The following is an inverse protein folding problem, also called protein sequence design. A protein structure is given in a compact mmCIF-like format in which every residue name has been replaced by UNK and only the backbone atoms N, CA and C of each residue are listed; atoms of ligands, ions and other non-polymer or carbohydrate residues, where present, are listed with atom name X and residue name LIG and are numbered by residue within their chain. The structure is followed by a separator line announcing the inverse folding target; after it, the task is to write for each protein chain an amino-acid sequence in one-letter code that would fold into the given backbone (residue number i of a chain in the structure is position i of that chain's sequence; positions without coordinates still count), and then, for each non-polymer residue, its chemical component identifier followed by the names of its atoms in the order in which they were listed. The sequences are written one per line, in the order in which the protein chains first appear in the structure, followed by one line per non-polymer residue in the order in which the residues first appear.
data_IF_432334871731
#
_entry.id   IF_432334871731
#
_cell.length_a   1.000
_cell.length_b   1.000
_cell.length_c   1.000
_cell.angle_alpha   90.00
_cell.angle_beta   90.00
_cell.angle_gamma   90.00
#
_symmetry.space_group_name_H-M   'P 1'
#
loop_
_entity.id
_entity.type
_entity.pdbx_description
1 polymer ?
#
# COMPACT_ATOMS: atom_id res chain seq x y z
N UNK A 1 31.25 -18.52 -8.14
CA UNK A 1 30.10 -18.66 -9.03
C UNK A 1 29.37 -17.53 -9.70
N UNK A 2 29.02 -17.55 -10.84
CA UNK A 2 28.63 -16.53 -11.17
C UNK A 2 27.11 -15.90 -11.06
N UNK A 3 27.23 -15.09 -10.56
CA UNK A 3 25.55 -14.29 -10.23
C UNK A 3 24.59 -14.68 -11.50
N UNK A 4 25.34 -14.75 -12.89
CA UNK A 4 24.15 -15.18 -13.91
C UNK A 4 23.66 -17.05 -13.72
N UNK A 5 24.25 -17.42 -12.66
CA UNK A 5 23.64 -19.15 -12.54
C UNK A 5 22.80 -18.74 -11.02
N UNK A 6 23.47 -17.89 -10.22
CA UNK A 6 22.26 -17.82 -8.95
C UNK A 6 20.82 -17.13 -9.54
N UNK A 7 20.86 -15.92 -10.76
CA UNK A 7 19.41 -15.83 -11.37
C UNK A 7 19.20 -16.76 -11.89
N UNK A 8 19.49 -17.90 -12.66
CA UNK A 8 18.78 -18.74 -13.95
C UNK A 8 17.98 -19.75 -12.26
N UNK A 9 18.66 -20.02 -11.21
CA UNK A 9 17.45 -20.82 -10.45
C UNK A 9 16.93 -20.14 -9.61
N UNK A 10 16.95 -18.84 -9.68
CA UNK A 10 16.15 -18.05 -8.99
C UNK A 10 14.66 -18.08 -9.95
N UNK A 11 14.98 -17.75 -11.10
CA UNK A 11 13.97 -17.50 -12.12
C UNK A 11 13.07 -18.96 -12.39
N UNK A 12 13.79 -19.77 -12.74
CA UNK A 12 13.10 -21.14 -12.68
C UNK A 12 11.88 -21.07 -11.19
N UNK A 13 12.05 -20.72 -10.46
CA UNK A 13 11.15 -20.68 -9.04
C UNK A 13 9.75 -19.52 -9.50
N UNK A 14 9.98 -18.78 -10.43
CA UNK A 14 9.32 -17.47 -10.37
C UNK A 14 8.36 -17.47 -12.07
N UNK A 15 8.59 -18.08 -13.02
CA UNK A 15 7.91 -18.26 -13.59
C UNK A 15 6.85 -19.29 -13.71
N UNK A 16 6.74 -20.08 -12.56
CA UNK A 16 5.26 -20.64 -12.08
C UNK A 16 4.02 -19.97 -11.37
N UNK A 17 4.38 -18.37 -11.19
CA UNK A 17 3.77 -17.45 -10.27
C UNK A 17 2.46 -16.98 -11.01
N UNK A 18 1.11 -17.50 -10.56
CA UNK A 18 -0.35 -17.20 -11.21
C UNK A 18 -0.16 -15.70 -11.23
N UNK A 19 -0.53 -15.24 -12.45
CA UNK A 19 -1.05 -13.84 -12.63
C UNK A 19 -1.50 -13.37 -11.87
N UNK A 20 -1.19 -12.03 -11.18
CA UNK A 20 -2.11 -10.88 -10.11
C UNK A 20 -3.40 -10.67 -11.12
N UNK A 21 -3.82 -10.58 -10.18
CA UNK A 21 -6.16 -10.53 -10.11
C UNK A 21 -5.97 -8.77 -10.03
N UNK A 22 -6.96 -8.30 -10.84
CA UNK A 22 -7.34 -7.14 -11.02
C UNK A 22 -7.01 -6.40 -9.75
N UNK A 23 -7.45 -6.92 -8.65
CA UNK A 23 -7.82 -6.01 -7.40
C UNK A 23 -6.58 -6.02 -6.87
N UNK A 24 -5.14 -7.30 -6.77
CA UNK A 24 -3.92 -6.95 -6.33
C UNK A 24 -3.41 -6.10 -7.37
N UNK A 25 -3.46 -5.53 -8.20
CA UNK A 25 -3.09 -4.81 -9.35
C UNK A 25 -3.43 -3.38 -9.21
N UNK A 26 -4.71 -2.98 -8.58
CA UNK A 26 -4.75 -1.51 -7.98
C UNK A 26 -4.67 -1.30 -6.87
N UNK A 27 -4.55 -2.14 -5.92
CA UNK A 27 -4.06 -2.18 -4.42
C UNK A 27 -2.60 -1.78 -4.83
N UNK A 28 -1.66 -3.04 -5.56
CA UNK A 28 -0.74 -2.46 -5.27
C UNK A 28 -0.01 -0.73 -6.36
N UNK A 29 -0.72 -1.12 -7.61
CA UNK A 29 -1.20 0.80 -7.65
C UNK A 29 -1.27 1.66 -6.97
N UNK A 30 -1.93 1.75 -6.19
CA UNK A 30 -2.44 2.45 -5.13
C UNK A 30 -1.33 2.60 -3.87
N UNK A 31 -0.64 1.35 -3.53
CA UNK A 31 0.67 1.34 -2.96
C UNK A 31 1.87 1.95 -3.05
N UNK A 32 2.04 1.88 -4.45
CA UNK A 32 3.08 2.56 -4.87
C UNK A 32 3.21 3.90 -4.99
N UNK A 33 1.68 4.62 -5.90
CA UNK A 33 1.42 6.01 -5.88
C UNK A 33 2.25 6.55 -4.61
N UNK A 34 1.29 6.19 -3.34
CA UNK A 34 1.55 6.53 -1.86
C UNK A 34 2.93 6.71 -1.44
N UNK A 35 3.56 5.71 -2.19
CA UNK A 35 5.21 5.64 -1.49
C UNK A 35 6.00 6.49 -2.41
N UNK A 36 5.77 6.65 -3.51
CA UNK A 36 5.88 8.17 -4.56
C UNK A 36 6.04 9.57 -3.94
N UNK A 37 4.75 9.38 -3.51
CA UNK A 37 4.28 10.32 -2.89
C UNK A 37 4.95 10.85 -1.55
N UNK A 38 5.02 10.06 -0.61
CA UNK A 38 5.68 10.13 0.40
C UNK A 38 7.21 10.33 0.08
N UNK A 39 7.87 10.02 -1.02
CA UNK A 39 9.12 10.55 -1.52
C UNK A 39 9.03 11.83 -1.80
N UNK A 40 8.45 12.18 -2.52
CA UNK A 40 8.25 13.38 -2.98
C UNK A 40 8.69 14.52 -1.95
N UNK A 41 7.36 13.76 -0.73
CA UNK A 41 7.56 15.04 0.28
C UNK A 41 8.81 15.04 1.37
N UNK A 42 9.77 14.00 1.56
CA UNK A 42 10.72 13.84 2.21
C UNK A 42 11.80 13.57 1.43
N UNK A 43 11.91 13.60 -0.02
CA UNK A 43 13.58 13.71 -0.62
C UNK A 43 14.11 12.74 -0.79
N UNK A 44 13.66 11.88 -0.11
CA UNK A 44 13.92 10.55 -0.68
C UNK A 44 12.85 9.04 0.05
N UNK A 45 13.21 7.91 -0.95
CA UNK A 45 13.11 6.42 -0.71
C UNK A 45 13.90 6.11 -0.24
N UNK A 46 13.24 5.38 1.48
CA UNK A 46 13.67 4.11 1.82
C UNK A 46 13.27 2.87 1.39
N UNK A 47 13.42 2.18 0.87
CA UNK A 47 12.78 0.62 0.56
C UNK A 47 11.93 0.06 1.74
N UNK A 48 12.91 0.03 3.15
CA UNK A 48 12.25 -0.40 4.27
C UNK A 48 11.26 0.60 4.70
N UNK A 49 10.67 1.04 4.58
CA UNK A 49 9.15 1.82 4.69
C UNK A 49 8.38 0.95 4.10
N UNK A 50 8.85 0.60 2.69
CA UNK A 50 7.26 -0.10 2.58
C UNK A 50 7.07 -1.55 3.13
N UNK A 51 6.03 -1.44 3.59
CA UNK A 51 5.67 -2.62 4.50
C UNK A 51 4.43 -3.50 3.77
N UNK A 52 4.10 -3.51 2.67
CA UNK A 52 2.93 -3.87 2.12
C UNK A 52 3.36 -5.35 1.67
N UNK A 53 4.71 -5.44 0.90
CA UNK A 53 4.74 -6.60 0.58
C UNK A 53 4.78 -7.99 1.21
N UNK A 54 5.25 -7.18 3.22
CA UNK A 54 5.72 -8.16 4.29
C UNK A 54 4.29 -8.77 4.93
N UNK A 55 2.94 -8.36 4.09
CA UNK A 55 1.74 -8.56 4.89
C UNK A 55 1.97 -7.67 6.54
N UNK A 56 2.41 -6.80 6.71
CA UNK A 56 2.51 -6.01 7.67
C UNK A 56 1.59 -5.29 8.06
N UNK A 57 0.78 -5.00 9.13
CA UNK A 57 -0.43 -4.20 9.34
C UNK A 57 -0.67 -2.49 8.35
N UNK A 58 0.75 -2.37 8.03
CA UNK A 58 0.43 -1.32 7.30
C UNK A 58 1.47 -1.35 6.82
N UNK A 59 0.80 -0.37 5.14
CA UNK A 59 1.82 -0.52 4.06
C UNK A 59 3.20 0.62 4.03
N UNK A 60 2.99 1.42 4.39
CA UNK A 60 4.25 2.45 4.50
C UNK A 60 4.58 2.70 6.11
N UNK A 61 5.52 2.40 6.59
CA UNK A 61 6.27 2.61 7.86
C UNK A 61 7.49 3.52 8.12
N UNK A 62 7.39 5.21 7.99
CA UNK A 62 8.26 5.78 8.12
C UNK A 62 8.70 6.09 9.54
N UNK A 63 9.69 6.95 9.79
CA UNK A 63 10.13 7.10 11.65
C UNK A 63 9.20 7.84 12.17
N UNK A 64 8.17 8.68 11.51
CA UNK A 64 7.78 10.01 11.61
C UNK A 64 6.17 9.30 11.74
N UNK A 65 5.47 8.50 11.12
CA UNK A 65 4.12 8.09 10.94
C UNK A 65 4.43 6.93 10.29
N UNK A 66 2.70 6.54 10.17
CA UNK A 66 2.55 4.98 9.33
C UNK A 66 1.72 5.43 8.53
N UNK A 67 1.17 4.60 6.95
CA UNK A 67 0.35 4.71 6.51
C UNK A 67 -0.22 3.47 6.05
N UNK A 68 -1.85 3.11 6.29
CA UNK A 68 -2.21 2.22 5.19
C UNK A 68 -3.10 2.94 4.00
N UNK A 69 -2.77 1.87 3.25
CA UNK A 69 -3.27 2.26 2.23
C UNK A 69 -4.60 1.17 1.46
N UNK A 70 -5.75 1.66 1.16
CA UNK A 70 -6.92 1.25 0.56
C UNK A 70 -6.95 1.48 -1.03
N UNK A 71 -7.07 0.80 -1.54
CA UNK A 71 -7.58 0.66 -3.43
C UNK A 71 -8.98 0.94 -3.41
N UNK A 72 -9.71 1.56 -3.30
CA UNK A 72 -10.95 1.48 -3.93
C UNK A 72 -11.35 1.63 -5.35
N UNK A 73 -12.74 1.10 -6.10
CA UNK A 73 -13.01 1.18 -7.69
C UNK A 73 -14.26 2.83 -7.35
N UNK A 74 -14.37 3.39 -8.99
CA UNK A 74 -14.76 4.57 -9.02
C UNK A 74 -16.90 4.42 -8.24
N UNK A 75 -16.84 3.19 -8.35
CA UNK A 75 -18.65 2.99 -7.90
C UNK A 75 -18.48 2.51 -6.78
N UNK A 76 -17.10 2.26 -5.49
CA UNK A 76 -16.95 1.85 -4.58
C UNK A 76 -18.00 2.37 -3.50
N UNK A 77 -18.95 1.60 -2.74
CA UNK A 77 -19.87 2.51 -1.48
C UNK A 77 -19.09 2.21 -0.16
N UNK A 78 -17.98 1.04 -0.29
CA UNK A 78 -17.45 0.50 1.14
C UNK A 78 -15.61 0.25 0.74
N UNK A 79 -15.26 0.18 1.71
CA UNK A 79 -13.52 -0.70 1.68
C UNK A 79 -13.60 -1.59 3.22
N UNK A 80 -12.64 -2.66 3.20
CA UNK A 80 -12.97 -3.64 3.76
C UNK A 80 -11.51 -3.25 4.42
N UNK A 81 -11.53 -3.19 6.04
CA UNK A 81 -10.23 -3.19 7.02
C UNK A 81 -10.43 -4.89 7.46
N UNK A 82 -8.14 -5.06 7.00
CA UNK A 82 -8.54 -6.00 7.30
C UNK A 82 -7.64 -6.66 8.75
N UNK A 83 -8.31 -7.28 9.69
CA UNK A 83 -7.38 -7.49 10.87
C UNK A 83 -8.01 -6.21 12.14
N UNK A 84 -7.49 -6.73 13.06
CA UNK A 84 -7.52 -5.53 14.43
C UNK A 84 -6.70 -4.32 14.26
N UNK A 85 -5.61 -4.73 13.45
CA UNK A 85 -3.86 -4.11 13.56
C UNK A 85 -4.09 -2.79 12.44
N UNK A 86 -4.66 -3.19 11.56
CA UNK A 86 -4.62 -2.01 10.24
C UNK A 86 -4.55 -1.00 10.69
N UNK A 87 -5.90 -0.80 11.91
CA UNK A 87 -6.09 0.49 12.09
C UNK A 87 -5.47 0.94 14.07
N UNK A 88 -4.84 -0.39 14.35
CA UNK A 88 -3.94 0.30 15.45
C UNK A 88 -2.73 1.50 15.38
N UNK A 89 -2.73 2.06 16.29
CA UNK A 89 -1.44 2.89 16.24
C UNK A 89 -0.07 2.43 16.39
N UNK A 90 0.82 2.29 15.62
CA UNK A 90 2.09 1.64 16.35
C UNK A 90 2.94 3.10 17.06
N UNK A 91 3.33 2.65 17.82
CA UNK A 91 4.75 3.47 18.82
C UNK A 91 4.27 4.70 18.99
N UNK A 92 3.04 4.57 18.89
CA UNK A 92 2.35 6.01 19.17
C UNK A 92 2.51 7.29 17.70
N UNK A 93 2.64 6.67 16.72
CA UNK A 93 3.05 7.36 15.78
C UNK A 93 1.95 7.82 15.00
N UNK A 94 1.49 8.80 14.23
CA UNK A 94 0.63 9.19 13.60
C UNK A 94 0.18 7.84 12.59
N UNK A 95 -1.11 7.49 12.41
CA UNK A 95 -1.33 6.72 11.37
C UNK A 95 -2.74 7.62 10.07
N UNK A 96 -2.10 7.24 9.29
CA UNK A 96 -2.92 7.91 8.03
C UNK A 96 -3.28 6.71 7.41
N UNK A 97 -4.74 6.55 7.46
CA UNK A 97 -5.71 5.75 6.36
C UNK A 97 -6.03 6.77 5.19
N UNK A 98 -4.72 6.16 4.17
CA UNK A 98 -5.24 6.65 2.90
C UNK A 98 -5.96 5.87 1.74
N UNK A 99 -6.80 6.62 1.43
CA UNK A 99 -7.77 5.67 0.03
C UNK A 99 -7.56 6.54 -0.95
N UNK A 100 -7.49 5.78 -2.21
CA UNK A 100 -7.30 5.96 -3.42
C UNK A 100 -8.31 5.59 -3.95
N UNK A 101 -9.25 6.39 -5.11
CA UNK A 101 -9.67 5.97 -5.98
C UNK A 101 -8.87 5.44 -7.56
N UNK A 102 -9.58 4.27 -7.44
CA UNK A 102 -8.39 3.45 -8.67
C UNK A 102 -9.30 3.08 -9.92
N UNK A 103 -9.22 3.71 -11.26
CA UNK A 103 -9.48 3.72 -12.59
C UNK A 103 -8.27 2.83 -13.95
N UNK A 104 -9.32 1.93 -14.30
CA UNK A 104 -8.29 1.97 -15.72
C UNK A 104 -8.29 2.90 -16.44
N UNK A 105 -7.25 3.51 -17.07
CA UNK A 105 -7.67 4.58 -18.17
C UNK A 105 -6.35 4.14 -18.93
N UNK A 106 -6.99 4.52 -20.38
CA UNK A 106 -5.90 4.22 -21.66
C UNK A 106 -4.56 5.53 -21.80
N UNK A 107 -5.00 6.47 -20.94
CA UNK A 107 -4.18 7.67 -20.51
C UNK A 107 -3.33 7.72 -19.46
N UNK A 108 -3.79 6.51 -18.37
CA UNK A 108 -3.05 6.61 -17.23
C UNK A 108 -1.60 5.59 -17.27
N UNK A 109 -1.11 5.38 -15.95
CA UNK A 109 0.22 4.99 -15.70
C UNK A 109 0.03 3.22 -15.62
N UNK A 110 1.13 2.66 -16.58
CA UNK A 110 0.94 1.20 -16.11
C UNK A 110 2.03 1.05 -14.89
N UNK A 111 1.32 -0.13 -13.88
CA UNK A 111 2.62 -0.52 -12.86
C UNK A 111 3.73 -1.17 -12.58
N UNK A 112 3.96 -1.47 -14.32
CA UNK A 112 5.84 -1.34 -14.30
C UNK A 112 6.12 0.42 -14.83
N UNK A 113 5.45 1.10 -15.39
CA UNK A 113 6.06 2.39 -15.20
C UNK A 113 6.34 2.99 -13.52
N UNK A 114 5.69 2.74 -13.15
CA UNK A 114 5.42 3.48 -11.62
C UNK A 114 6.22 2.58 -10.68
N UNK A 115 6.09 1.34 -10.92
CA UNK A 115 7.44 0.15 -10.27
C UNK A 115 8.81 0.77 -10.88
N UNK A 116 9.21 1.32 -11.84
CA UNK A 116 10.30 1.82 -11.93
C UNK A 116 10.73 3.19 -11.75
N UNK A 117 9.71 4.07 -11.67
CA UNK A 117 10.10 5.48 -10.75
C UNK A 117 10.08 5.16 -9.52
N UNK A 118 9.45 4.12 -8.78
CA UNK A 118 9.96 3.29 -7.25
C UNK A 118 11.08 3.54 -7.26
N UNK A 119 12.08 2.19 -8.01
CA UNK A 119 12.84 2.11 -7.96
C UNK A 119 14.33 3.54 -8.37
N UNK A 120 13.82 4.42 -9.12
CA UNK A 120 14.76 5.36 -9.44
C UNK A 120 14.78 6.21 -8.12
N UNK A 121 13.65 6.42 -7.67
CA UNK A 121 13.88 7.36 -6.23
C UNK A 121 13.81 6.75 -5.34
N UNK A 122 14.25 5.68 -4.96
CA UNK A 122 14.76 4.59 -4.02
C UNK A 122 16.37 4.93 -3.81
N UNK A 123 16.57 5.24 -2.58
CA UNK A 123 18.30 5.27 -2.05
C UNK A 123 18.77 4.03 -2.16
N UNK A 124 18.25 2.49 -1.84
CA UNK A 124 18.86 1.53 -2.49
C UNK A 124 17.82 0.81 -3.27
N UNK A 125 18.39 0.68 -4.52
CA UNK A 125 17.63 -0.09 -5.44
C UNK A 125 17.27 -1.29 -6.01
N UNK A 126 18.64 -1.91 -5.21
CA UNK A 126 18.68 -3.19 -5.06
C UNK A 126 17.62 -3.78 -3.87
N UNK A 127 17.88 -3.22 -2.51
CA UNK A 127 16.35 -3.85 -1.56
C UNK A 127 14.90 -3.13 -2.37
N UNK A 128 14.68 -1.97 -2.95
CA UNK A 128 13.34 -1.28 -4.01
C UNK A 128 13.05 -2.44 -4.98
N UNK A 129 14.19 -3.03 -5.75
CA UNK A 129 13.38 -4.62 -6.72
C UNK A 129 12.98 -5.51 -5.66
N UNK A 130 13.95 -6.11 -5.22
CA UNK A 130 13.78 -6.88 -3.71
C UNK A 130 12.18 -6.89 -3.51
N UNK A 131 11.73 -6.01 -3.03
CA UNK A 131 10.47 -5.80 -2.27
C UNK A 131 9.54 -5.53 -3.62
N UNK A 132 9.46 -5.23 -4.39
CA UNK A 132 8.65 -4.90 -5.99
C UNK A 132 8.78 -6.36 -6.52
N UNK A 133 9.39 -7.31 -6.29
CA UNK A 133 9.58 -8.76 -6.58
C UNK A 133 8.35 -9.61 -5.62
N UNK A 134 8.79 -9.33 -4.21
CA UNK A 134 8.03 -10.09 -3.60
C UNK A 134 6.54 -9.28 -3.31
N UNK A 135 6.31 -8.00 -3.89
CA UNK A 135 5.10 -7.62 -4.66
C UNK A 135 4.25 -8.29 -5.07
N UNK A 136 5.05 -8.91 -6.32
CA UNK A 136 4.31 -9.60 -7.82
C UNK A 136 5.10 -9.14 -9.06
N UNK A 137 5.43 -8.12 -9.19
CA UNK A 137 6.22 -7.15 -10.10
C UNK A 137 7.34 -7.71 -10.76
N UNK A 138 7.64 -8.43 -11.74
CA UNK A 138 8.66 -9.31 -12.60
C UNK A 138 8.72 -8.44 -13.94
N UNK A 139 10.43 -8.58 -14.12
CA UNK A 139 10.93 -7.47 -15.67
C UNK A 139 10.59 -7.96 -16.44
N UNK A 140 9.88 -9.61 -16.43
CA UNK A 140 9.60 -9.98 -17.83
C UNK A 140 8.31 -10.50 -18.03
N UNK A 141 7.54 -9.76 -18.62
CA UNK A 141 6.27 -9.52 -19.90
C UNK A 141 5.88 -11.17 -20.26
N UNK A 142 5.87 -12.25 -19.34
CA UNK A 142 5.28 -13.27 -19.41
C UNK A 142 3.88 -13.39 -18.76
N UNK A 143 3.26 -12.75 -19.81
CA UNK A 143 1.70 -11.87 -19.68
C UNK A 143 1.36 -11.17 -18.55
N UNK A 144 1.85 -10.32 -18.81
CA UNK A 144 1.56 -8.99 -17.90
C UNK A 144 0.01 -8.27 -18.95
N UNK A 145 -0.98 -8.32 -17.99
CA UNK A 145 -2.20 -7.26 -18.17
C UNK A 145 -1.49 -6.22 -17.96
N UNK A 146 -1.53 -5.50 -18.91
CA UNK A 146 -0.97 -4.05 -18.96
C UNK A 146 -1.47 -2.92 -18.88
N UNK A 147 -3.11 -3.09 -18.59
CA UNK A 147 -3.77 -2.14 -18.39
C UNK A 147 -3.57 -1.11 -17.68
N UNK A 148 -3.28 0.76 -17.73
CA UNK A 148 -2.67 1.36 -17.08
C UNK A 148 -3.93 1.54 -16.56
N UNK A 149 -3.48 2.24 -14.93
CA UNK A 149 -4.61 2.82 -14.14
C UNK A 149 -4.51 4.19 -13.81
N UNK A 150 -5.25 5.05 -13.40
CA UNK A 150 -5.31 6.23 -12.97
C UNK A 150 -5.50 6.39 -11.38
N UNK A 151 -5.18 7.28 -10.35
CA UNK A 151 -5.97 7.64 -9.37
C UNK A 151 -7.10 8.83 -9.47
N UNK A 152 -8.10 8.84 -9.73
CA UNK A 152 -8.91 9.71 -10.04
C UNK A 152 -9.01 10.91 -8.62
N UNK A 153 -9.05 9.92 -7.51
CA UNK A 153 -9.64 11.00 -6.24
C UNK A 153 -8.50 10.21 -5.15
N UNK A 154 -7.96 10.87 -4.32
CA UNK A 154 -7.65 10.29 -2.80
C UNK A 154 -8.29 11.05 -2.01
N UNK A 155 -8.66 10.28 -0.75
CA UNK A 155 -8.92 10.81 0.76
C UNK A 155 -7.99 10.12 1.82
N UNK A 156 -7.75 11.38 2.45
CA UNK A 156 -6.78 11.01 3.35
C UNK A 156 -7.18 11.37 4.90
N UNK A 157 -6.80 9.92 5.76
CA UNK A 157 -7.72 10.64 7.66
C UNK A 157 -6.35 9.87 8.08
N UNK A 158 -6.09 11.64 9.32
CA UNK A 158 -5.57 10.83 10.54
C UNK A 158 -6.34 9.82 10.95
N UNK A 159 -5.90 8.94 11.32
CA UNK A 159 -6.63 7.84 12.32
C UNK A 159 -6.58 8.38 13.70
N UNK A 160 -7.89 8.64 14.51
CA UNK A 160 -7.83 9.03 15.89
C UNK A 160 -9.21 7.95 16.80
N UNK A 161 -9.69 8.66 17.96
CA UNK A 161 -10.70 8.34 18.26
C UNK A 161 -12.13 8.40 17.50
N UNK A 162 -12.17 9.02 16.82
CA UNK A 162 -13.76 9.30 15.75
C UNK A 162 -13.70 8.54 14.66
N UNK A 163 -11.93 7.94 14.09
CA UNK A 163 -12.20 6.85 13.07
C UNK A 163 -12.81 5.30 13.65
N UNK A 164 -13.91 5.25 12.77
CA UNK A 164 -14.53 3.85 12.97
C UNK A 164 -13.17 2.62 12.71
N UNK A 165 -12.95 2.14 14.09
CA UNK A 165 -11.98 0.67 13.88
C UNK A 165 -12.56 0.20 15.36
N UNK A 166 -11.67 -1.41 14.76
CA UNK A 166 -11.64 -2.20 15.97
C UNK A 166 -10.25 -2.28 15.76
N UNK A 167 -9.84 -2.60 17.51
CA UNK A 167 -8.43 -2.57 17.28
C UNK A 167 -8.46 -3.97 18.95
N UNK A 168 -7.16 -4.48 19.05
CA UNK A 168 -6.99 -5.15 20.17
C UNK A 168 -7.54 -5.53 21.02
N UNK A 169 -6.96 -3.90 21.34
CA UNK A 169 -7.36 -3.08 22.94
C UNK A 169 -8.99 -3.08 23.17
N UNK A 170 -9.70 -3.35 22.37
CA UNK A 170 -11.06 -3.24 22.70
C UNK A 170 -11.79 -4.36 23.29
N UNK A 171 -11.19 -5.47 23.19
CA UNK A 171 -11.57 -6.52 23.66
C UNK A 171 -10.79 -7.10 24.93
N UNK A 172 -11.72 -7.13 26.10
CA UNK A 172 -11.50 -6.83 27.24
C UNK A 172 -10.30 -7.80 27.64
N UNK A 173 -10.13 -9.31 27.26
CA UNK A 173 -9.11 -10.23 27.28
C UNK A 173 -8.23 -10.09 26.14
N UNK A 174 -8.51 -9.04 25.11
CA UNK A 174 -7.17 -9.47 24.10
C UNK A 174 -8.35 -9.75 23.10
N UNK A 175 -7.93 -10.59 21.53
CA UNK A 175 -8.36 -11.20 20.51
C UNK A 175 -8.29 -12.70 20.99
N UNK A 176 -9.50 -13.36 21.71
CA UNK A 176 -9.56 -14.83 22.00
C UNK A 176 -8.45 -15.14 20.72
N UNK A 177 -7.81 -16.29 20.61
CA UNK A 177 -6.91 -16.95 19.77
C UNK A 177 -7.25 -17.95 18.94
N UNK A 178 -8.86 -18.26 18.91
CA UNK A 178 -9.86 -19.36 17.63
C UNK A 178 -10.12 -18.11 16.97
N UNK A 179 -9.85 -16.73 16.95
CA UNK A 179 -10.28 -15.61 16.49
C UNK A 179 -9.37 -15.98 15.44
N UNK A 180 -9.82 -16.48 14.08
CA UNK A 180 -8.59 -16.24 13.22
C UNK A 180 -8.32 -15.20 12.31
N UNK A 181 -9.63 -14.57 12.54
CA UNK A 181 -9.95 -13.35 11.23
C UNK A 181 -10.70 -12.27 11.89
N UNK A 182 -10.62 -10.94 11.82
CA UNK A 182 -11.37 -9.89 12.05
C UNK A 182 -11.81 -9.66 10.43
N UNK A 183 -12.52 -8.86 10.01
CA UNK A 183 -12.63 -7.91 8.84
C UNK A 183 -14.25 -7.37 9.18
N UNK A 184 -13.98 -6.01 8.63
CA UNK A 184 -15.09 -5.43 8.86
C UNK A 184 -15.36 -4.26 7.47
N UNK A 185 -16.23 -3.98 6.48
CA UNK A 185 -16.93 -3.19 5.77
C UNK A 185 -16.77 -1.48 6.47
N UNK A 186 -16.72 -0.32 6.21
CA UNK A 186 -17.01 0.88 6.62
C UNK A 186 -17.31 1.86 5.64
N UNK A 187 -18.01 2.53 5.62
CA UNK A 187 -19.01 3.32 4.58
C UNK A 187 -18.15 4.57 3.76
N UNK A 188 -17.56 4.37 2.74
CA UNK A 188 -16.71 5.65 2.54
C UNK A 188 -17.09 7.08 2.33
N UNK A 189 -18.18 6.98 1.91
CA UNK A 189 -18.45 8.38 2.47
C UNK A 189 -18.51 9.10 3.76
N UNK A 190 -18.85 8.47 4.90
CA UNK A 190 -19.16 8.69 6.04
C UNK A 190 -17.60 9.02 6.09
N UNK A 191 -17.06 7.74 5.93
CA UNK A 191 -15.24 8.47 6.20
C UNK A 191 -14.90 9.35 5.42
N UNK A 192 -15.08 9.73 4.35
CA UNK A 192 -14.79 10.90 3.53
C UNK A 192 -15.17 12.29 4.51
N UNK A 193 -16.14 12.05 5.13
CA UNK A 193 -16.54 12.85 6.08
C UNK A 193 -15.88 13.37 7.58
N UNK A 194 -14.96 12.44 7.30
CA UNK A 194 -13.96 12.28 8.94
C UNK A 194 -12.58 13.29 8.42
N UNK A 195 -12.17 13.18 6.84
CA UNK A 195 -10.92 13.41 6.44
C UNK A 195 -10.57 14.88 6.71
N UNK A 196 -9.29 15.14 7.07
CA UNK A 196 -9.08 16.56 7.84
C UNK A 196 -9.48 17.42 6.80
N UNK A 197 -9.21 17.49 5.32
CA UNK A 197 -9.02 18.40 4.79
C UNK A 197 -7.80 18.77 3.83
N UNK A 198 -6.50 18.57 4.39
CA UNK A 198 -5.34 18.61 3.54
C UNK A 198 -5.04 17.26 2.91
N UNK A 199 -4.45 17.37 1.21
CA UNK A 199 -3.96 15.92 0.69
C UNK A 199 -2.93 14.93 1.25
N UNK A 200 -2.44 13.85 1.30
CA UNK A 200 -1.43 13.33 2.00
C UNK A 200 -0.07 14.58 2.52
N UNK A 201 0.26 14.81 0.75
CA UNK A 201 1.33 16.08 0.75
C UNK A 201 0.99 16.65 2.28
N UNK A 202 0.07 17.55 2.59
CA UNK A 202 -0.33 18.54 3.57
C UNK A 202 0.03 18.05 4.71
N UNK A 203 -0.83 16.63 4.73
CA UNK A 203 -0.68 15.84 6.74
C UNK A 203 0.69 15.77 6.52
N UNK A 204 1.67 15.14 6.15
CA UNK A 204 3.20 15.24 5.79
C UNK A 204 4.12 15.86 5.93
N UNK A 205 3.71 17.31 5.24
CA UNK A 205 4.59 18.01 5.34
C UNK A 205 4.06 19.15 6.89
N UNK A 206 2.83 18.59 7.72
CA UNK A 206 2.82 18.88 9.24
C UNK A 206 3.41 18.19 10.07
N UNK A 207 3.41 16.76 9.65
CA UNK A 207 4.48 15.82 10.55
C UNK A 207 5.79 15.95 10.86
N UNK A 208 6.18 16.61 9.60
CA UNK A 208 7.71 17.02 9.62
C UNK A 208 8.15 18.12 10.62
#
# INVERSE_FOLDING_TARGET
LSIVAEWRALFAQLSDQPRMTYQRRMSLFAELSALVEVAEVTGELDPRWWRGPFLEPHDIEHPNFSIEVKAVGHDSTSTTIHGADQLDLLDGKPLLLHIATVEESDDGESLESLARRVIELAKDRTSARSALIKAGVTEHGHTVDTTPFKISDTTTISVDSSTPRITGGMFADGIHPAIIAIKYDVDLATLSGLASGPSLTSLLEEIQ
#
